data_IF_668305654060
#
_entry.id   IF_668305654060
#
_cell.length_a   1.000
_cell.length_b   1.000
_cell.length_c   1.000
_cell.angle_alpha   90.00
_cell.angle_beta   90.00
_cell.angle_gamma   90.00
#
_symmetry.space_group_name_H-M   'P 1'
#
loop_
_entity.id
_entity.type
_entity.pdbx_description
1 polymer ?
#
# COMPACT_ATOMS: atom_id res chain seq x y z
N UNK A 1 18.57 25.69 -12.21
CA UNK A 1 17.03 24.91 -13.21
C UNK A 1 16.10 26.08 -13.48
N UNK A 2 15.81 26.05 -14.55
CA UNK A 2 14.71 27.18 -14.02
C UNK A 2 13.27 26.58 -13.43
N UNK A 3 12.63 27.45 -12.33
CA UNK A 3 11.60 27.14 -12.05
C UNK A 3 10.51 26.29 -12.75
N UNK A 4 9.81 26.50 -13.88
CA UNK A 4 9.36 25.64 -14.49
C UNK A 4 9.47 24.62 -15.25
N UNK A 5 10.77 24.36 -15.34
CA UNK A 5 11.39 22.43 -15.87
C UNK A 5 10.90 22.00 -14.41
N UNK A 6 10.98 22.64 -12.88
CA UNK A 6 10.87 21.33 -11.77
C UNK A 6 9.21 21.27 -11.46
N UNK A 7 8.46 22.46 -12.25
CA UNK A 7 7.20 22.32 -11.99
C UNK A 7 6.28 21.05 -13.13
N UNK A 8 7.56 21.14 -14.15
CA UNK A 8 6.77 20.19 -15.19
C UNK A 8 6.90 18.59 -14.48
N UNK A 9 8.79 18.61 -14.04
CA UNK A 9 8.76 17.07 -13.91
C UNK A 9 7.76 17.02 -12.37
N UNK A 10 7.48 17.42 -11.59
CA UNK A 10 6.70 17.10 -10.66
C UNK A 10 5.18 16.80 -10.99
N UNK A 11 4.73 17.56 -11.74
CA UNK A 11 3.16 17.39 -12.52
C UNK A 11 3.34 16.14 -13.21
N UNK A 12 4.77 15.57 -14.00
CA UNK A 12 4.42 14.65 -14.58
C UNK A 12 4.51 13.31 -13.72
N UNK A 13 5.65 13.22 -12.60
CA UNK A 13 5.64 12.49 -11.67
C UNK A 13 3.96 11.93 -11.03
N UNK A 14 3.60 12.95 -10.57
CA UNK A 14 2.23 12.79 -10.13
C UNK A 14 1.04 12.30 -11.29
N UNK A 15 1.17 12.49 -12.14
CA UNK A 15 0.30 11.94 -13.46
C UNK A 15 0.59 10.77 -13.57
N UNK A 16 1.49 10.22 -13.43
CA UNK A 16 2.13 9.22 -14.11
C UNK A 16 2.97 8.68 -13.30
N UNK A 17 3.32 7.91 -12.18
CA UNK A 17 3.76 7.52 -10.92
C UNK A 17 4.53 5.79 -11.70
N UNK A 18 3.90 4.84 -12.52
CA UNK A 18 3.82 3.92 -12.64
C UNK A 18 5.04 4.21 -13.77
N UNK A 19 4.80 4.79 -14.79
CA UNK A 19 6.35 5.14 -15.99
C UNK A 19 7.06 5.72 -15.19
N UNK A 20 7.24 6.47 -14.29
CA UNK A 20 8.60 7.19 -13.50
C UNK A 20 9.06 6.06 -12.77
N UNK A 21 8.57 4.96 -12.46
CA UNK A 21 8.64 3.89 -11.78
C UNK A 21 9.76 3.12 -12.63
N UNK A 22 9.35 2.75 -13.81
CA UNK A 22 9.81 2.20 -14.40
C UNK A 22 11.21 2.73 -15.21
N UNK A 23 11.08 4.11 -15.74
CA UNK A 23 12.54 4.81 -16.59
C UNK A 23 13.63 4.25 -14.73
N UNK A 24 13.02 4.64 -13.48
CA UNK A 24 13.72 5.00 -12.95
C UNK A 24 14.58 3.36 -12.41
N UNK A 25 13.62 2.45 -12.37
CA UNK A 25 13.99 1.16 -12.52
C UNK A 25 15.29 0.64 -13.73
N UNK A 26 15.62 1.53 -14.59
CA UNK A 26 16.56 1.18 -16.03
C UNK A 26 17.71 2.15 -15.35
N UNK A 27 17.79 2.64 -14.22
CA UNK A 27 19.10 3.62 -13.23
C UNK A 27 20.37 3.54 -12.42
N UNK A 28 21.32 3.79 -12.15
CA UNK A 28 21.61 2.92 -10.95
C UNK A 28 21.09 3.43 -9.62
N UNK A 29 20.59 2.26 -8.64
CA UNK A 29 20.30 2.93 -7.48
C UNK A 29 20.87 4.38 -6.56
N UNK A 30 21.66 4.73 -6.90
CA UNK A 30 22.58 5.56 -6.13
C UNK A 30 22.00 7.32 -6.92
N UNK A 31 22.20 6.96 -7.86
CA UNK A 31 21.31 8.28 -8.30
C UNK A 31 20.01 8.68 -8.75
N UNK A 32 19.23 7.43 -8.17
CA UNK A 32 17.60 7.42 -8.04
C UNK A 32 17.52 7.84 -6.64
N UNK A 33 18.45 7.34 -6.09
CA UNK A 33 18.46 7.62 -4.81
C UNK A 33 18.39 9.22 -4.26
N UNK A 34 19.36 9.70 -4.63
CA UNK A 34 19.59 11.28 -4.61
C UNK A 34 18.31 12.06 -5.44
N UNK A 35 17.77 11.87 -6.42
CA UNK A 35 16.66 12.21 -7.00
C UNK A 35 15.69 11.62 -6.17
N UNK A 36 15.23 10.79 -5.41
CA UNK A 36 14.10 10.73 -4.97
C UNK A 36 14.10 11.62 -3.79
N UNK A 37 15.49 11.58 -2.95
CA UNK A 37 15.35 12.29 -1.43
C UNK A 37 15.39 13.83 -2.12
N UNK A 38 15.48 14.25 -3.29
CA UNK A 38 15.56 15.89 -3.86
C UNK A 38 13.98 16.25 -4.40
N UNK A 39 12.74 15.05 -4.32
CA UNK A 39 11.27 15.56 -4.49
C UNK A 39 10.65 15.60 -3.23
N UNK A 40 9.65 15.91 -3.09
CA UNK A 40 8.59 16.07 -2.06
C UNK A 40 7.92 14.52 -1.57
N UNK A 41 8.05 14.25 -0.26
CA UNK A 41 7.59 12.76 0.05
C UNK A 41 6.35 12.62 -0.85
N UNK A 42 5.12 13.22 -0.75
CA UNK A 42 3.88 12.98 -1.34
C UNK A 42 3.95 12.41 -2.69
N UNK A 43 5.13 13.11 -3.24
CA UNK A 43 5.01 13.18 -5.23
C UNK A 43 6.21 11.35 -5.17
N UNK A 44 7.49 11.41 -4.47
CA UNK A 44 7.91 10.31 -4.09
C UNK A 44 7.45 9.12 -3.94
N UNK A 45 6.60 8.84 -2.75
CA UNK A 45 4.98 7.75 -2.21
C UNK A 45 4.95 6.83 -3.45
N UNK A 46 3.98 7.35 -4.39
CA UNK A 46 3.24 6.87 -5.07
C UNK A 46 4.27 5.84 -6.49
N UNK A 47 5.72 6.71 -6.78
CA UNK A 47 6.69 6.02 -7.41
C UNK A 47 7.54 4.99 -6.51
N UNK A 48 7.55 5.00 -5.61
CA UNK A 48 7.97 3.71 -4.92
C UNK A 48 6.61 2.81 -4.99
N UNK A 49 5.38 2.82 -5.02
CA UNK A 49 4.45 2.25 -4.94
C UNK A 49 4.44 1.55 -6.37
N UNK A 50 4.86 1.87 -7.17
CA UNK A 50 4.70 1.45 -8.44
C UNK A 50 6.35 0.64 -8.62
N UNK A 51 6.92 0.95 -8.38
CA UNK A 51 8.54 0.34 -8.26
C UNK A 51 8.61 -1.30 -7.75
N UNK A 52 9.58 -2.09 -8.00
CA UNK A 52 9.65 -3.21 -7.47
C UNK A 52 9.77 -3.08 -6.09
N UNK A 53 9.59 -3.76 -5.11
CA UNK A 53 10.00 -4.07 -3.85
C UNK A 53 11.13 -4.36 -3.30
N UNK A 54 11.91 -4.78 -3.96
CA UNK A 54 13.06 -5.28 -4.18
C UNK A 54 14.30 -4.09 -4.26
N UNK A 55 13.44 -3.01 -5.33
CA UNK A 55 14.43 -2.01 -6.00
C UNK A 55 13.92 -0.48 -5.09
N UNK A 56 12.54 -0.64 -4.70
CA UNK A 56 12.95 0.51 -3.74
C UNK A 56 12.75 -0.08 -2.26
N UNK A 57 13.85 -1.12 -2.10
CA UNK A 57 14.39 -1.39 -0.59
C UNK A 57 15.68 -0.93 -0.76
N UNK A 58 16.63 -1.09 -2.13
CA UNK A 58 17.71 -0.76 -2.21
C UNK A 58 17.69 0.75 -2.07
N UNK A 59 16.56 1.24 -2.54
CA UNK A 59 16.69 2.84 -2.80
C UNK A 59 16.97 3.46 -0.35
N UNK A 60 15.89 2.20 0.15
CA UNK A 60 15.74 2.45 1.18
C UNK A 60 17.16 2.32 2.41
N UNK A 61 18.42 1.46 1.68
CA UNK A 61 19.74 1.45 2.32
C UNK A 61 20.50 2.36 1.99
N UNK A 62 20.43 3.21 0.76
CA UNK A 62 20.97 4.39 0.59
C UNK A 62 20.40 5.49 1.37
N UNK A 63 19.41 5.86 1.56
CA UNK A 63 18.61 6.98 2.05
C UNK A 63 18.61 6.67 4.12
N UNK A 64 18.65 7.96 4.01
CA UNK A 64 18.72 8.36 5.66
C UNK A 64 17.35 7.38 6.11
N UNK A 65 16.98 7.29 7.45
CA UNK A 65 16.08 6.55 7.88
C UNK A 65 14.70 7.53 8.41
N UNK A 66 14.63 9.14 8.56
CA UNK A 66 13.89 9.77 8.57
C UNK A 66 13.31 10.30 6.71
N UNK A 67 13.92 10.51 6.02
CA UNK A 67 13.35 10.61 4.72
C UNK A 67 12.57 9.36 4.19
N UNK A 68 13.25 8.00 4.45
CA UNK A 68 12.84 6.77 4.35
C UNK A 68 10.80 6.99 4.79
N UNK A 69 11.51 6.99 5.89
CA UNK A 69 10.12 7.05 7.09
C UNK A 69 9.13 8.35 6.37
N UNK A 70 9.61 9.47 6.08
CA UNK A 70 8.72 10.55 5.87
C UNK A 70 7.99 9.90 4.20
N UNK A 71 8.38 8.97 3.47
CA UNK A 71 7.99 8.72 2.17
C UNK A 71 6.94 7.99 2.23
N UNK A 72 7.83 6.08 3.37
CA UNK A 72 6.44 5.44 3.28
C UNK A 72 5.52 5.54 4.33
N UNK A 73 5.46 6.46 4.91
CA UNK A 73 4.22 7.09 5.79
C UNK A 73 2.81 7.06 5.02
N UNK A 74 3.14 7.50 3.87
CA UNK A 74 2.10 7.62 2.79
C UNK A 74 1.90 6.20 1.80
N UNK A 75 2.23 5.56 2.29
CA UNK A 75 1.79 4.18 1.62
C UNK A 75 1.25 3.03 2.60
N UNK A 76 0.45 2.34 1.86
CA UNK A 76 -0.64 1.20 2.35
C UNK A 76 0.57 0.95 3.44
N UNK A 77 0.05 -0.09 4.29
CA UNK A 77 1.21 -1.15 5.33
C UNK A 77 1.42 -2.06 4.54
N UNK A 78 0.44 -3.06 3.60
CA UNK A 78 1.09 -4.02 3.23
C UNK A 78 2.21 -3.41 1.84
N UNK A 79 2.41 -2.76 1.50
CA UNK A 79 3.42 -2.06 0.43
C UNK A 79 4.38 -1.37 1.38
N UNK A 80 4.36 -1.01 2.24
CA UNK A 80 5.17 -1.08 3.18
C UNK A 80 6.07 -1.99 4.06
N UNK A 81 5.73 -2.61 4.30
CA UNK A 81 6.10 -4.32 4.59
C UNK A 81 6.59 -4.75 3.23
N UNK A 82 5.94 -4.93 2.43
CA UNK A 82 6.86 -5.69 1.00
C UNK A 82 8.04 -5.21 0.75
N UNK A 83 8.34 -3.76 1.13
CA UNK A 83 9.49 -3.01 0.34
C UNK A 83 10.68 -3.82 2.07
N UNK A 84 9.75 -3.31 3.29
CA UNK A 84 10.54 -3.67 4.40
C UNK A 84 11.14 -4.94 4.61
N UNK A 85 10.76 -6.20 3.76
CA UNK A 85 11.25 -7.31 4.12
C UNK A 85 12.77 -7.32 3.43
N UNK A 86 12.98 -6.98 2.93
CA UNK A 86 14.15 -6.58 1.49
C UNK A 86 15.16 -5.88 2.29
N UNK A 87 14.93 -5.31 3.22
CA UNK A 87 15.68 -4.18 4.09
C UNK A 87 16.08 -5.09 5.13
N UNK A 88 17.45 -5.12 5.68
CA UNK A 88 18.11 -5.68 6.91
C UNK A 88 17.31 -5.94 7.73
N UNK A 89 17.58 -6.21 8.99
CA UNK A 89 16.48 -6.16 10.23
C UNK A 89 17.37 -5.12 11.16
N UNK A 90 18.00 -4.34 11.17
CA UNK A 90 18.23 -2.94 12.33
C UNK A 90 17.83 -1.80 11.31
N UNK A 91 17.90 -2.04 10.28
CA UNK A 91 17.53 -0.76 9.95
C UNK A 91 15.81 -0.80 9.47
N UNK A 92 15.49 -2.02 9.07
CA UNK A 92 13.91 -1.96 9.07
C UNK A 92 13.22 -1.81 10.59
N UNK A 93 14.09 -2.18 11.47
CA UNK A 93 13.71 -1.95 13.06
C UNK A 93 13.50 0.20 13.26
N UNK A 94 14.47 0.81 12.65
CA UNK A 94 14.83 2.04 13.28
C UNK A 94 13.97 2.73 12.03
N UNK A 95 13.56 2.34 10.93
CA UNK A 95 12.35 2.81 9.58
C UNK A 95 10.77 2.63 10.55
N UNK A 96 10.89 1.73 11.29
CA UNK A 96 9.52 1.40 11.52
C UNK A 96 9.37 2.26 12.80
N UNK A 97 10.09 2.73 13.67
CA UNK A 97 10.29 3.22 14.65
C UNK A 97 9.79 4.66 14.13
N UNK A 98 9.85 5.03 13.06
CA UNK A 98 10.33 6.63 12.78
C UNK A 98 8.66 6.62 12.32
N UNK A 99 7.78 5.54 12.15
CA UNK A 99 6.81 5.75 11.19
C UNK A 99 5.52 6.09 12.51
N UNK A 100 4.27 6.73 11.69
CA UNK A 100 3.26 6.78 12.63
C UNK A 100 2.68 5.56 13.61
N UNK A 101 2.44 5.76 14.81
CA UNK A 101 2.05 4.61 15.66
C UNK A 101 1.33 3.28 14.85
N UNK A 102 0.27 4.12 14.42
CA UNK A 102 -0.75 2.93 13.28
C UNK A 102 -0.14 2.71 12.72
N UNK A 103 0.57 2.92 11.92
CA UNK A 103 1.19 2.45 10.97
C UNK A 103 2.32 1.42 11.39
N UNK A 104 3.10 1.54 12.05
CA UNK A 104 3.75 0.88 12.95
C UNK A 104 2.95 -0.35 13.22
N UNK A 105 2.19 -0.30 14.18
CA UNK A 105 1.27 -1.17 14.72
C UNK A 105 1.15 -2.20 13.73
N UNK A 106 0.52 -1.84 12.22
CA UNK A 106 -0.18 -2.37 11.28
C UNK A 106 1.24 -3.33 10.83
N UNK A 107 2.36 -2.45 10.60
CA UNK A 107 3.79 -3.20 9.95
C UNK A 107 4.04 -4.38 10.95
N UNK A 108 4.24 -4.03 12.08
CA UNK A 108 4.62 -4.92 13.09
C UNK A 108 3.71 -6.45 12.87
N UNK A 109 2.37 -6.13 12.86
CA UNK A 109 1.27 -7.04 12.69
C UNK A 109 1.24 -8.08 11.41
N UNK A 110 2.12 -7.18 10.13
CA UNK A 110 1.94 -7.76 9.01
C UNK A 110 3.51 -8.72 8.99
N UNK A 111 4.63 -8.02 9.11
CA UNK A 111 5.95 -8.74 9.32
C UNK A 111 5.93 -10.02 10.69
N UNK A 112 4.83 -10.33 11.39
CA UNK A 112 4.69 -12.07 12.05
C UNK A 112 4.27 -12.81 11.26
N UNK A 113 3.65 -12.49 10.17
CA UNK A 113 3.27 -13.86 9.22
C UNK A 113 4.61 -13.75 7.89
N UNK A 114 4.56 -14.97 7.16
CA UNK A 114 5.12 -15.09 6.30
C UNK A 114 4.80 -14.99 5.18
N UNK A 115 5.64 -14.73 3.76
CA UNK A 115 4.72 -14.03 2.87
C UNK A 115 4.08 -15.26 2.18
N UNK A 116 3.62 -16.38 2.73
CA UNK A 116 3.43 -17.20 2.12
C UNK A 116 1.45 -17.36 2.59
N UNK A 117 1.82 -16.26 3.57
CA UNK A 117 0.73 -16.57 3.85
C UNK A 117 -0.18 -15.55 4.09
N UNK A 118 -1.99 -15.63 3.98
CA UNK A 118 -2.83 -14.53 3.95
C UNK A 118 -2.53 -12.98 5.12
N UNK A 119 -2.12 -13.45 6.03
CA UNK A 119 -1.71 -12.47 7.06
C UNK A 119 -0.59 -11.28 6.60
N UNK A 120 0.17 -11.91 5.59
CA UNK A 120 0.86 -11.13 5.12
C UNK A 120 0.66 -10.23 4.19
N UNK A 121 -0.55 -10.17 3.78
CA UNK A 121 -1.06 -9.44 2.57
C UNK A 121 -2.46 -9.11 2.86
N UNK A 122 -2.67 -9.40 3.71
CA UNK A 122 -4.07 -8.25 4.51
C UNK A 122 -4.33 -6.92 4.77
N UNK A 123 -5.03 -6.54 4.87
CA UNK A 123 -5.51 -4.82 4.78
C UNK A 123 -5.85 -5.30 6.50
N UNK A 124 -4.59 -4.22 7.47
CA UNK A 124 -5.16 -4.93 9.07
C UNK A 124 -6.20 -3.57 9.37
N UNK A 125 -5.65 -2.46 8.88
CA UNK A 125 -7.20 -1.47 9.44
C UNK A 125 -8.47 -1.20 8.31
N UNK A 126 -9.55 -1.93 9.23
CA UNK A 126 -10.83 -2.09 8.94
C UNK A 126 -11.54 -1.28 9.70
N UNK A 127 -12.74 -1.15 9.02
CA UNK A 127 -13.82 -0.16 9.77
C UNK A 127 -14.89 -0.82 10.71
N UNK A 128 -14.55 -1.17 12.30
CA UNK A 128 -15.50 -2.47 12.83
C UNK A 128 -16.34 -1.21 13.53
N UNK A 129 -17.28 -1.70 13.98
CA UNK A 129 -18.31 -1.44 15.29
C UNK A 129 -18.68 -2.42 15.96
N UNK A 130 -19.03 -1.94 17.18
CA UNK A 130 -19.47 -2.64 18.40
C UNK A 130 -20.94 -3.41 17.69
N UNK A 131 -21.25 -4.59 17.84
CA UNK A 131 -22.23 -5.14 17.37
C UNK A 131 -23.34 -4.86 18.49
N UNK A 132 -23.40 -4.67 19.50
CA UNK A 132 -25.01 -4.03 20.53
C UNK A 132 -24.79 -2.66 20.25
N UNK A 133 -23.73 -1.94 19.39
CA UNK A 133 -24.17 -0.11 19.61
C UNK A 133 -25.20 -0.24 18.66
N UNK A 134 -25.91 1.24 18.65
CA UNK A 134 -26.61 1.74 18.21
C UNK A 134 -26.62 2.78 16.25
N UNK A 135 -27.11 2.77 15.75
CA UNK A 135 -26.75 3.07 14.29
C UNK A 135 -26.04 4.42 14.32
N UNK A 136 -26.81 5.06 15.35
CA UNK A 136 -25.94 6.67 15.28
C UNK A 136 -24.98 6.47 15.78
N UNK A 137 -24.59 5.32 17.07
CA UNK A 137 -23.37 5.32 17.38
C UNK A 137 -22.37 4.77 16.19
N UNK A 138 -22.92 3.49 15.66
CA UNK A 138 -21.92 3.17 14.52
C UNK A 138 -21.29 3.89 13.36
N UNK A 139 -21.96 5.56 13.43
CA UNK A 139 -22.08 6.30 12.27
C UNK A 139 -20.96 7.06 12.95
N UNK A 140 -21.19 7.44 14.05
CA UNK A 140 -20.10 8.13 14.68
C UNK A 140 -18.55 7.24 15.09
N UNK A 141 -18.31 6.09 15.24
CA UNK A 141 -17.32 5.50 15.13
C UNK A 141 -16.93 5.45 13.65
N UNK A 142 -17.89 5.26 12.53
CA UNK A 142 -17.28 5.70 11.40
C UNK A 142 -16.14 6.63 10.80
N UNK A 143 -16.93 8.10 11.41
CA UNK A 143 -16.17 9.21 11.12
C UNK A 143 -15.20 9.29 12.03
N UNK A 144 -14.89 9.27 12.99
CA UNK A 144 -13.33 8.89 14.00
C UNK A 144 -12.46 7.50 13.44
N UNK A 145 -12.90 6.76 12.20
CA UNK A 145 -12.06 6.02 12.03
C UNK A 145 -11.26 6.11 10.94
N UNK A 146 -10.18 5.33 10.21
CA UNK A 146 -9.42 5.83 9.01
C UNK A 146 -9.94 5.08 7.79
N UNK A 147 -10.75 6.26 6.86
CA UNK A 147 -11.67 5.87 5.74
C UNK A 147 -10.50 5.39 4.40
N UNK A 148 -9.58 5.48 4.52
CA UNK A 148 -8.72 4.15 4.14
C UNK A 148 -9.13 3.09 3.39
N UNK A 149 -9.53 2.77 4.64
CA UNK A 149 -10.31 1.23 4.20
C UNK A 149 -11.58 0.86 3.58
N UNK A 150 -11.67 -0.13 2.88
CA UNK A 150 -12.95 -0.52 2.51
C UNK A 150 -13.86 0.08 2.85
N UNK A 151 -14.76 0.15 1.91
CA UNK A 151 -15.56 1.45 2.26
C UNK A 151 -16.90 0.63 2.18
N UNK A 152 -17.46 -0.56 1.40
CA UNK A 152 -18.75 -0.51 0.96
C UNK A 152 -19.49 -1.78 2.38
N UNK A 153 -18.24 -2.31 2.88
CA UNK A 153 -18.97 -3.01 4.54
C UNK A 153 -18.39 -2.63 5.32
N UNK A 154 -18.73 -2.40 6.89
CA UNK A 154 -18.09 -2.53 7.90
C UNK A 154 -18.34 -3.74 8.79
N UNK A 155 -17.63 -3.85 9.80
CA UNK A 155 -17.51 -4.94 10.09
C UNK A 155 -18.00 -5.31 11.84
N UNK A 156 -19.03 -6.05 12.10
CA UNK A 156 -19.73 -5.62 13.60
C UNK A 156 -18.88 -6.72 14.45
N UNK A 157 -18.28 -6.64 15.59
CA UNK A 157 -17.34 -6.92 16.37
C UNK A 157 -17.73 -6.79 17.86
N UNK A 158 -17.49 -8.08 18.72
CA UNK A 158 -18.01 -8.07 20.20
C UNK A 158 -16.97 -7.59 20.59
N UNK A 159 -16.89 -7.33 22.08
CA UNK A 159 -15.82 -6.25 22.80
C UNK A 159 -14.50 -7.31 23.15
N UNK A 160 -14.21 -8.19 22.61
CA UNK A 160 -13.01 -8.76 22.34
C UNK A 160 -12.44 -9.16 21.30
N UNK A 161 -13.30 -8.07 20.32
CA UNK A 161 -12.61 -8.56 18.69
C UNK A 161 -13.41 -10.00 18.09
N UNK A 162 -14.06 -10.56 18.49
CA UNK A 162 -14.05 -11.39 17.49
C UNK A 162 -15.68 -11.18 16.82
N UNK A 163 -15.93 -11.61 15.47
CA UNK A 163 -16.31 -11.49 14.23
C UNK A 163 -17.95 -11.67 14.28
N UNK A 164 -18.81 -10.89 13.96
CA UNK A 164 -20.15 -11.24 14.41
C UNK A 164 -20.64 -11.43 13.05
N UNK A 165 -20.22 -10.36 12.36
CA UNK A 165 -20.81 -10.13 10.71
C UNK A 165 -20.32 -9.21 10.49
N UNK A 166 -21.14 -8.75 8.74
CA UNK A 166 -20.78 -7.39 8.16
C UNK A 166 -22.48 -6.92 7.91
N UNK A 167 -22.39 -5.66 7.98
CA UNK A 167 -23.44 -4.48 7.56
C UNK A 167 -22.65 -3.65 6.04
N UNK A 168 -23.53 -3.27 5.47
CA UNK A 168 -23.47 -2.63 4.41
C UNK A 168 -23.44 -1.18 4.88
N UNK A 169 -22.58 -0.46 4.35
CA UNK A 169 -22.74 1.10 4.89
C UNK A 169 -23.80 1.44 4.20
N UNK A 170 -24.83 1.61 3.13
CA UNK A 170 -25.44 1.71 2.64
C UNK A 170 -26.89 1.67 2.99
N UNK A 171 -26.80 0.69 3.92
CA UNK A 171 -27.89 -0.11 4.74
C UNK A 171 -27.63 0.59 6.44
N UNK A 172 -26.47 0.81 7.03
CA UNK A 172 -26.01 1.81 8.02
C UNK A 172 -26.58 3.24 8.28
N UNK A 173 -26.78 3.50 6.77
CA UNK A 173 -27.09 5.48 6.41
C UNK A 173 -28.18 5.28 6.65
N UNK A 174 -29.20 4.70 5.95
CA UNK A 174 -30.38 4.36 5.87
C UNK A 174 -31.32 4.39 7.03
N UNK A 175 -30.72 3.54 7.79
CA UNK A 175 -31.12 2.97 9.51
C UNK A 175 -32.14 3.97 10.16
N UNK A 176 -32.42 3.81 10.54
CA UNK A 176 -33.01 4.94 12.00
C UNK A 176 -32.23 5.12 13.26
N UNK A 177 -31.86 6.25 13.88
CA UNK A 177 -30.76 6.12 14.49
C UNK A 177 -31.03 5.49 15.48
N UNK A 178 -31.88 4.98 15.71
CA UNK A 178 -31.98 3.87 16.99
C UNK A 178 -31.32 2.13 17.01
N UNK A 179 -32.08 2.26 15.82
CA UNK A 179 -31.53 0.85 15.09
C UNK A 179 -30.13 0.21 15.17
N UNK A 180 -30.30 -1.09 16.85
CA UNK A 180 -29.27 -1.48 16.85
C UNK A 180 -28.64 -2.09 15.53
N UNK A 181 -27.10 -2.07 15.57
CA UNK A 181 -26.15 -2.94 14.16
C UNK A 181 -26.30 -4.30 14.46
N UNK A 182 -26.81 -4.84 15.46
CA UNK A 182 -26.76 -6.64 15.97
C UNK A 182 -27.89 -7.23 14.62
N UNK A 183 -29.04 -5.89 14.67
CA UNK A 183 -30.63 -6.15 13.70
C UNK A 183 -30.19 -6.38 12.63
N UNK A 184 -29.16 -5.40 11.71
CA UNK A 184 -28.82 -5.42 10.31
C UNK A 184 -27.34 -6.21 10.11
N UNK A 185 -26.68 -6.61 11.14
CA UNK A 185 -25.91 -7.51 10.38
C UNK A 185 -26.04 -9.14 10.46
N UNK A 186 -25.26 -8.90 8.58
CA UNK A 186 -25.43 -10.09 7.97
C UNK A 186 -23.99 -11.03 8.39
N UNK A 187 -24.29 -12.77 8.63
CA UNK A 187 -23.25 -13.17 8.44
C UNK A 187 -21.95 -13.00 7.48
N UNK A 188 -20.88 -13.32 7.84
CA UNK A 188 -19.91 -13.27 6.39
C UNK A 188 -20.05 -15.15 5.62
N UNK A 189 -20.68 -14.78 4.79
CA UNK A 189 -20.50 -16.81 3.79
C UNK A 189 -19.11 -16.96 4.07
N UNK A 190 -18.16 -16.14 3.65
CA UNK A 190 -16.58 -16.86 4.11
C UNK A 190 -16.06 -16.14 5.11
N UNK A 191 -14.80 -17.11 5.90
CA UNK A 191 -13.92 -16.28 6.58
C UNK A 191 -12.34 -16.89 6.89
N UNK A 192 -11.32 -16.39 6.50
CA UNK A 192 -10.13 -16.98 6.21
C UNK A 192 -8.93 -16.94 7.07
N UNK A 193 -8.17 -17.88 7.64
CA UNK A 193 -7.25 -17.52 8.93
C UNK A 193 -6.14 -16.93 8.75
N UNK A 194 -5.91 -16.22 9.38
CA UNK A 194 -4.27 -15.30 8.98
C UNK A 194 -3.17 -16.06 8.43
N UNK A 195 -3.17 -17.50 9.06
CA UNK A 195 -2.06 -18.28 8.66
C UNK A 195 -2.31 -19.45 7.78
N UNK A 196 -3.46 -19.04 6.89
CA UNK A 196 -3.51 -19.88 5.76
C UNK A 196 -2.75 -19.69 4.51
N UNK A 197 -2.69 -20.61 3.86
CA UNK A 197 -1.32 -20.17 2.56
C UNK A 197 -2.33 -19.61 1.43
N UNK A 198 -1.92 -18.43 1.22
CA UNK A 198 -2.41 -17.51 0.34
C UNK A 198 -2.53 -18.53 -1.16
N UNK A 199 -1.90 -19.30 -1.27
CA UNK A 199 -2.10 -20.19 -2.73
C UNK A 199 -2.87 -20.28 -3.20
N UNK A 200 -3.68 -21.67 -1.59
CA UNK A 200 -5.12 -22.12 -1.33
C UNK A 200 -6.11 -21.49 -2.42
N UNK A 201 -6.02 -20.21 -1.89
CA UNK A 201 -6.94 -19.25 -2.05
C UNK A 201 -7.30 -18.96 -3.31
N UNK A 202 -6.13 -18.91 -4.38
CA UNK A 202 -6.13 -18.10 -6.00
C UNK A 202 -6.73 -19.11 -6.66
N UNK A 203 -7.24 -20.66 -5.83
CA UNK A 203 -7.48 -21.65 -7.01
C UNK A 203 -9.02 -21.70 -6.45
N UNK A 204 -9.93 -20.89 -5.45
CA UNK A 204 -10.88 -21.25 -4.96
C UNK A 204 -12.03 -20.27 -5.64
N UNK A 205 -13.15 -21.31 -6.07
CA UNK A 205 -14.52 -20.07 -6.57
C UNK A 205 -14.78 -19.60 -5.40
N UNK A 206 -14.26 -19.34 -4.02
CA UNK A 206 -15.28 -19.06 -3.18
C UNK A 206 -15.03 -17.52 -3.00
N UNK A 207 -14.14 -17.13 -3.93
CA UNK A 207 -14.37 -15.42 -4.03
C UNK A 207 -15.48 -15.15 -4.82
N UNK A 208 -16.34 -15.52 -5.75
CA UNK A 208 -17.29 -15.47 -6.60
C UNK A 208 -17.92 -13.77 -6.84
N UNK A 209 -18.87 -13.22 -5.83
CA UNK A 209 -19.34 -11.60 -5.68
C UNK A 209 -18.22 -11.71 -4.59
N UNK A 210 -17.36 -11.50 -4.33
CA UNK A 210 -17.33 -11.56 -2.45
C UNK A 210 -15.74 -10.31 -2.95
N UNK A 211 -15.78 -8.77 -2.89
CA UNK A 211 -14.51 -8.14 -3.04
C UNK A 211 -13.79 -7.99 -2.56
N UNK A 212 -13.59 -8.54 -1.27
CA UNK A 212 -12.97 -8.61 0.34
C UNK A 212 -13.97 -9.57 1.22
N UNK A 213 -12.47 -10.62 1.90
CA UNK A 213 -12.83 -11.56 3.06
C UNK A 213 -12.35 -11.48 3.92
N UNK A 214 -13.01 -11.41 5.50
CA UNK A 214 -12.81 -11.15 6.66
C UNK A 214 -11.78 -12.16 6.69
N UNK A 215 -10.50 -11.77 7.65
CA UNK A 215 -9.21 -12.00 8.02
C UNK A 215 -9.46 -12.69 9.50
N UNK A 216 -9.59 -13.35 10.08
CA UNK A 216 -9.11 -13.66 11.20
C UNK A 216 -7.82 -14.64 12.07
N UNK A 217 -7.70 -14.14 13.61
CA UNK A 217 -6.43 -15.09 13.71
C UNK A 217 -7.25 -15.96 14.69
N UNK A 218 -5.97 -16.86 15.08
CA UNK A 218 -6.35 -18.41 15.70
C UNK A 218 -7.56 -18.36 16.82
N UNK A 219 -7.78 -16.64 17.20
CA UNK A 219 -9.11 -16.61 18.55
C UNK A 219 -10.15 -16.30 18.02
N UNK A 220 -10.78 -16.42 16.47
CA UNK A 220 -11.42 -15.73 16.08
C UNK A 220 -11.44 -14.68 15.83
N UNK A 221 -10.74 -13.64 16.24
CA UNK A 221 -10.48 -12.69 16.13
C UNK A 221 -10.57 -12.20 15.15
N UNK A 222 -10.97 -10.64 14.43
CA UNK A 222 -10.87 -9.96 13.31
C UNK A 222 -9.92 -9.15 13.28
N UNK A 223 -8.77 -9.43 11.91
CA UNK A 223 -7.24 -9.23 12.23
C UNK A 223 -7.04 -7.71 11.02
N UNK A 224 -7.98 -8.37 9.87
CA UNK A 224 -8.08 -7.20 8.69
C UNK A 224 -8.93 -8.31 7.49
N UNK A 225 -8.81 -7.79 5.99
CA UNK A 225 -9.36 -8.10 5.83
C UNK A 225 -8.77 -8.44 4.01
N UNK A 226 -8.40 -9.55 3.35
CA UNK A 226 -8.14 -9.92 2.05
C UNK A 226 -8.76 -9.74 1.38
N UNK A 227 -8.19 -8.41 0.28
CA UNK A 227 -8.92 -8.00 -0.92
C UNK A 227 -8.77 -8.87 -2.28
N UNK A 228 -9.78 -8.94 -2.59
CA UNK A 228 -9.64 -9.56 -4.48
C UNK A 228 -8.36 -9.00 -5.09
N UNK A 229 -8.16 -7.78 -5.18
CA UNK A 229 -7.29 -6.96 -5.49
C UNK A 229 -5.91 -7.28 -5.16
N UNK A 230 -5.70 -7.66 -4.27
CA UNK A 230 -4.66 -7.62 -3.41
C UNK A 230 -4.29 -9.11 -3.24
N UNK A 231 -4.84 -10.05 -3.84
CA UNK A 231 -4.70 -11.79 -4.09
C UNK A 231 -3.78 -11.69 -5.42
N UNK A 232 -4.78 -10.86 -6.50
CA UNK A 232 -4.23 -10.89 -7.95
C UNK A 232 -2.68 -10.19 -8.07
N UNK A 233 -2.85 -8.94 -7.01
CA UNK A 233 -0.59 -8.73 -6.98
C UNK A 233 0.10 -10.00 -6.66
N UNK A 234 -0.55 -11.03 -5.66
CA UNK A 234 0.22 -12.06 -5.35
C UNK A 234 0.14 -12.92 -6.76
N UNK A 235 -0.43 -13.05 -7.30
CA UNK A 235 -0.85 -14.14 -8.83
C UNK A 235 -0.16 -13.41 -9.49
N UNK A 236 0.03 -12.11 -9.67
CA UNK A 236 1.10 -11.23 -11.12
C UNK A 236 2.43 -11.47 -10.80
N UNK A 237 2.48 -11.71 -9.09
CA UNK A 237 4.31 -11.84 -9.03
C UNK A 237 4.90 -12.59 -10.46
N UNK A 238 6.21 -12.37 -11.18
CA UNK A 238 6.57 -13.00 -12.06
C UNK A 238 7.45 -14.53 -11.09
N UNK A 239 7.20 -15.44 -11.38
CA UNK A 239 8.03 -16.76 -11.00
C UNK A 239 8.38 -16.49 -12.33
N UNK A 240 9.90 -16.20 -11.76
CA UNK A 240 11.06 -16.32 -12.99
C UNK A 240 10.65 -16.90 -14.57
N UNK A 241 10.09 -15.94 -15.42
CA UNK A 241 10.27 -16.39 -16.71
C UNK A 241 10.59 -14.98 -17.50
N UNK A 242 11.74 -15.55 -18.05
CA UNK A 242 12.75 -14.74 -18.76
C UNK A 242 11.15 -14.72 -20.08
N UNK A 243 11.20 -13.72 -20.32
CA UNK A 243 10.32 -13.12 -21.12
C UNK A 243 10.62 -11.78 -21.81
N UNK A 244 11.68 -12.27 -22.97
CA UNK A 244 11.38 -11.28 -24.10
C UNK A 244 10.59 -10.18 -24.43
N UNK A 245 10.51 -9.46 -24.18
CA UNK A 245 9.41 -7.85 -24.30
C UNK A 245 9.82 -7.58 -25.91
N UNK A 246 9.07 -8.26 -26.90
CA UNK A 246 8.64 -8.25 -28.26
C UNK A 246 7.66 -6.69 -27.67
N UNK A 247 8.59 -5.38 -28.08
CA UNK A 247 7.66 -4.40 -28.31
C UNK A 247 6.59 -3.99 -29.25
N UNK A 248 5.67 -3.94 -28.96
CA UNK A 248 4.24 -3.19 -29.99
C UNK A 248 4.56 -1.60 -29.50
N UNK A 249 4.93 -1.24 -30.33
CA UNK A 249 4.98 0.32 -30.47
C UNK A 249 3.27 0.77 -30.42
N UNK A 250 2.96 1.44 -29.26
CA UNK A 250 1.81 1.97 -28.47
C UNK A 250 2.38 3.77 -28.43
N UNK A 251 1.59 4.67 -28.98
CA UNK A 251 1.49 6.00 -29.14
C UNK A 251 2.10 6.64 -27.79
N UNK A 252 1.92 6.02 -26.57
CA UNK A 252 2.04 6.02 -25.33
C UNK A 252 3.35 5.90 -25.19
N UNK A 253 4.09 5.14 -25.73
CA UNK A 253 6.03 4.29 -25.81
C UNK A 253 6.37 5.81 -26.34
N UNK A 254 5.82 6.76 -27.41
CA UNK A 254 6.66 7.90 -27.72
C UNK A 254 7.38 9.31 -26.87
N UNK A 255 5.44 9.34 -26.35
CA UNK A 255 5.78 10.23 -25.39
C UNK A 255 6.83 9.70 -24.08
N UNK A 256 6.48 8.74 -23.51
CA UNK A 256 7.24 8.58 -22.78
C UNK A 256 8.89 7.98 -22.52
N UNK A 257 9.05 8.29 -24.11
CA UNK A 257 10.37 8.64 -24.29
C UNK A 257 11.17 9.38 -24.31
N UNK A 258 10.34 10.49 -24.88
CA UNK A 258 10.50 12.23 -25.00
C UNK A 258 10.66 12.78 -23.30
N UNK A 259 9.61 12.58 -22.30
CA UNK A 259 9.85 12.29 -21.36
C UNK A 259 10.84 11.86 -20.30
N UNK A 260 11.09 10.88 -20.85
CA UNK A 260 12.38 10.48 -20.07
C UNK A 260 13.53 10.97 -20.56
N UNK A 261 14.00 11.32 -21.74
CA UNK A 261 14.50 12.65 -22.32
C UNK A 261 14.46 13.51 -21.00
N UNK A 262 13.39 14.31 -20.71
CA UNK A 262 13.50 15.13 -19.97
C UNK A 262 14.08 15.35 -18.68
N UNK A 263 13.52 13.99 -18.16
CA UNK A 263 13.89 13.43 -16.94
C UNK A 263 15.64 13.18 -16.44
N UNK A 264 16.12 12.67 -17.79
CA UNK A 264 17.38 12.52 -17.79
C UNK A 264 18.36 13.64 -17.63
N UNK A 265 17.77 14.68 -18.21
CA UNK A 265 18.08 16.49 -18.71
C UNK A 265 18.18 16.40 -16.72
N UNK A 266 16.99 16.55 -16.37
CA UNK A 266 17.09 16.93 -15.00
C UNK A 266 18.05 16.32 -14.00
N UNK A 267 17.76 15.12 -13.91
CA UNK A 267 19.15 14.41 -13.19
C UNK A 267 20.44 14.80 -13.30
N UNK A 268 20.52 15.26 -14.69
CA UNK A 268 22.06 15.22 -14.83
C UNK A 268 22.38 16.64 -14.89
N UNK A 269 21.45 17.76 -14.75
CA UNK A 269 21.37 19.40 -14.17
C UNK A 269 21.27 19.66 -12.99
N UNK A 270 20.89 18.31 -12.22
CA UNK A 270 20.70 18.70 -10.61
C UNK A 270 22.28 18.34 -10.30
N UNK A 271 22.52 17.11 -10.78
CA UNK A 271 24.02 16.74 -10.48
C UNK A 271 25.17 18.08 -10.74
N UNK A 272 25.13 18.62 -11.90
CA UNK A 272 26.05 19.42 -12.17
C UNK A 272 25.55 21.11 -11.44
N UNK A 273 24.84 21.21 -10.83
CA UNK A 273 24.24 22.16 -9.68
C UNK A 273 25.00 21.57 -8.36
N UNK A 274 25.32 20.79 -8.07
CA UNK A 274 25.71 20.28 -6.57
C UNK A 274 27.23 20.18 -6.53
N UNK A 275 27.59 19.66 -8.31
CA UNK A 275 29.26 19.96 -7.93
C UNK A 275 29.79 21.36 -8.42
N UNK A 276 28.84 22.11 -8.25
CA UNK A 276 28.79 23.76 -8.54
C UNK A 276 28.83 24.18 -7.06
N UNK A 277 28.43 23.92 -6.15
CA UNK A 277 28.46 24.40 -5.12
C UNK A 277 29.35 23.82 -3.76
N UNK A 278 30.28 22.70 -4.20
CA UNK A 278 30.92 22.01 -3.48
C UNK A 278 32.50 22.76 -3.70
N UNK A 279 32.38 23.34 -4.94
CA UNK A 279 33.35 24.00 -5.23
C UNK A 279 33.87 25.73 -5.21
N UNK A 280 33.05 26.35 -4.60
CA UNK A 280 32.26 27.74 -4.15
C UNK A 280 32.94 27.66 -2.46
#
# INVERSE_FOLDING_TARGET
VSKPKISLALAFIKAHPDSVAKILEQHGSKDVAEFIADIPHAHASPVLQAMLPQQSAQLCKLLSVEVVAGMLMHLPSSRIVAILRHVKKEQRTAIIQELPTKVEISCALLLNYSTEMVGAWMTPHILTVPYECTASEAIAYTKTGDTHAYADYIFAVERDGQLKGRIRLTNLLAANSNTYVSSMTEECSHTITARSLIYSLSKHAEWGNEEAIPVLNKDTRLVGVLRHVDLRKYQDKPFDRDIGINGEDTPITGLVQIYGHCLKALMHSMKSCIETDIRS
#
